data_IF_278502993713
#
_entry.id   IF_278502993713
#
_cell.length_a   1.000
_cell.length_b   1.000
_cell.length_c   1.000
_cell.angle_alpha   90.00
_cell.angle_beta   90.00
_cell.angle_gamma   90.00
#
_symmetry.space_group_name_H-M   'P 1'
#
loop_
_entity.id
_entity.type
_entity.pdbx_description
1 polymer ?
#
# COMPACT_ATOMS: atom_id res chain seq x y z
N UNK A 1 16.15 26.22 28.51
CA UNK A 1 14.94 26.50 27.21
C UNK A 1 15.37 25.35 26.60
N UNK A 2 14.78 24.64 25.99
CA UNK A 2 15.52 23.35 24.80
C UNK A 2 14.13 23.28 25.12
N UNK A 3 12.95 23.51 23.93
CA UNK A 3 11.74 23.02 23.79
C UNK A 3 11.64 21.93 22.28
N UNK A 4 11.24 21.09 22.58
CA UNK A 4 11.38 20.09 21.84
C UNK A 4 10.90 20.42 20.24
N UNK A 5 11.74 20.67 19.28
CA UNK A 5 12.19 20.29 17.83
C UNK A 5 11.58 18.81 16.82
N UNK A 6 11.40 17.79 18.16
CA UNK A 6 10.83 16.93 17.84
C UNK A 6 8.91 16.81 17.88
N UNK A 7 8.45 17.71 18.59
CA UNK A 7 7.37 17.54 18.82
C UNK A 7 6.64 18.40 17.33
N UNK A 8 7.59 19.28 16.84
CA UNK A 8 7.19 20.00 15.68
C UNK A 8 7.19 19.23 14.26
N UNK A 9 7.73 18.33 14.57
CA UNK A 9 8.41 17.69 13.45
C UNK A 9 6.70 16.24 12.89
N UNK A 10 6.15 15.95 14.35
CA UNK A 10 4.93 15.34 14.24
C UNK A 10 3.88 15.92 14.05
N UNK A 11 3.74 17.20 14.02
CA UNK A 11 2.56 17.93 13.86
C UNK A 11 2.87 18.24 12.33
N UNK A 12 3.83 18.06 11.87
CA UNK A 12 4.12 18.94 10.10
C UNK A 12 4.14 17.73 8.96
N UNK A 13 3.95 16.12 9.68
CA UNK A 13 3.62 15.23 9.29
C UNK A 13 2.08 14.86 9.10
N UNK A 14 1.70 15.81 10.22
CA UNK A 14 0.30 15.75 10.40
C UNK A 14 -0.04 16.05 10.06
N UNK A 15 0.18 17.59 9.23
CA UNK A 15 -0.58 18.78 8.53
C UNK A 15 0.14 18.40 6.92
N UNK A 16 0.91 17.34 6.46
CA UNK A 16 1.41 17.24 5.49
C UNK A 16 0.27 15.74 4.50
N UNK A 17 -0.75 15.37 5.61
CA UNK A 17 -1.85 14.39 5.01
C UNK A 17 -2.96 14.81 5.01
N UNK A 18 -3.46 16.26 5.37
CA UNK A 18 -4.30 16.87 5.20
C UNK A 18 -4.75 16.73 3.20
N UNK A 19 -5.23 15.67 2.78
CA UNK A 19 -5.88 15.21 1.66
C UNK A 19 -7.21 16.00 1.65
N UNK A 20 -6.73 17.41 1.07
CA UNK A 20 -7.66 18.32 0.52
C UNK A 20 -8.76 17.15 -0.52
N UNK A 21 -9.92 16.60 -0.07
CA UNK A 21 -11.42 16.57 -0.32
C UNK A 21 -10.98 16.80 -2.27
N UNK A 22 -11.04 16.04 -2.95
CA UNK A 22 -10.55 16.00 -4.29
C UNK A 22 -11.04 14.63 -4.77
N UNK A 23 -11.66 13.76 -4.75
CA UNK A 23 -12.91 12.37 -5.08
C UNK A 23 -11.00 11.12 -5.12
N UNK A 24 -11.36 10.93 -4.64
CA UNK A 24 -11.19 9.32 -4.65
C UNK A 24 -12.94 8.92 -4.20
N UNK A 25 -13.21 9.04 -5.56
CA UNK A 25 -15.15 9.11 -5.34
C UNK A 25 -15.25 7.01 -6.04
N UNK A 26 -14.48 6.62 -4.72
CA UNK A 26 -15.03 5.14 -4.59
C UNK A 26 -13.65 4.63 -3.63
N UNK A 27 -13.34 4.86 -2.41
CA UNK A 27 -12.57 3.71 -1.71
C UNK A 27 -13.38 2.78 -1.50
N UNK A 28 -12.77 1.62 -1.72
CA UNK A 28 -13.39 0.15 -1.86
C UNK A 28 -12.87 -0.43 -0.50
N UNK A 29 -14.20 -1.26 -0.04
CA UNK A 29 -14.25 -1.75 1.15
C UNK A 29 -12.96 -2.93 1.22
N UNK A 30 -12.58 -3.59 -0.16
CA UNK A 30 -11.86 -4.45 -0.09
C UNK A 30 -10.31 -4.04 -0.57
N UNK A 31 -9.23 -3.97 0.22
CA UNK A 31 -8.25 -3.39 0.02
C UNK A 31 -7.18 -3.82 0.42
N UNK A 32 -5.83 -4.08 -0.81
CA UNK A 32 -4.75 -4.91 -0.44
C UNK A 32 -3.76 -3.41 0.48
N UNK A 33 -3.45 -4.11 1.16
CA UNK A 33 -2.53 -3.50 2.92
C UNK A 33 -1.15 -3.78 2.44
N UNK A 34 -0.13 -3.22 3.08
CA UNK A 34 1.00 -3.78 3.31
C UNK A 34 2.21 -2.64 2.57
N UNK A 35 3.15 -3.24 1.65
CA UNK A 35 4.43 -2.59 1.69
C UNK A 35 5.12 -2.04 0.62
N UNK A 36 4.94 -1.32 0.16
CA UNK A 36 4.40 -0.83 -1.36
C UNK A 36 5.38 0.14 -1.83
N UNK A 37 5.98 1.09 -2.93
CA UNK A 37 6.77 1.82 -3.28
C UNK A 37 5.99 2.63 -4.52
N UNK A 38 6.12 3.64 -3.99
CA UNK A 38 5.10 5.21 -4.90
C UNK A 38 6.54 6.00 -5.50
N UNK A 39 6.73 6.48 -4.52
CA UNK A 39 7.86 7.61 -4.44
C UNK A 39 9.33 6.97 -5.21
N UNK A 40 10.02 5.76 -4.56
CA UNK A 40 11.38 5.80 -4.95
C UNK A 40 11.13 4.31 -5.29
N UNK A 41 12.05 3.95 -6.29
CA UNK A 41 12.36 2.09 -6.46
C UNK A 41 13.18 1.11 -5.72
N UNK A 42 12.78 0.08 -5.25
CA UNK A 42 13.40 -0.57 -4.72
C UNK A 42 14.88 -1.21 -5.37
N UNK A 43 16.04 -0.26 -4.94
CA UNK A 43 17.17 -0.63 -6.03
C UNK A 43 17.61 -1.88 -6.17
N UNK A 44 17.50 -2.15 -4.03
CA UNK A 44 18.20 -3.49 -3.49
C UNK A 44 17.52 -4.22 -4.11
N UNK A 45 16.37 -4.96 -4.71
CA UNK A 45 15.36 -6.06 -4.52
C UNK A 45 15.14 -6.38 -5.99
N UNK A 46 14.58 -4.86 -6.51
CA UNK A 46 14.48 -5.47 -8.28
C UNK A 46 15.77 -4.78 -9.18
N UNK A 47 15.48 -5.38 -10.18
CA UNK A 47 16.77 -5.26 -10.99
C UNK A 47 15.98 -5.19 -12.56
N UNK A 48 15.67 -4.61 -13.52
CA UNK A 48 15.59 -4.75 -15.13
C UNK A 48 16.45 -4.13 -15.82
N UNK A 49 16.30 -5.24 -17.33
CA UNK A 49 16.98 -5.01 -18.38
C UNK A 49 16.20 -3.63 -19.47
N UNK A 50 14.66 -4.11 -19.27
CA UNK A 50 13.97 -3.32 -19.99
C UNK A 50 13.00 -1.91 -19.81
N UNK A 51 12.70 -2.16 -18.45
CA UNK A 51 11.49 -1.56 -17.67
C UNK A 51 12.55 -0.43 -16.99
N UNK A 52 11.57 0.50 -17.00
CA UNK A 52 11.92 1.76 -16.30
C UNK A 52 11.45 2.10 -15.26
N UNK A 53 12.12 2.11 -14.02
CA UNK A 53 10.73 3.10 -12.94
C UNK A 53 10.60 4.89 -12.89
N UNK A 54 9.40 5.14 -13.08
CA UNK A 54 8.54 6.86 -12.87
C UNK A 54 8.20 6.64 -11.84
N UNK A 55 8.48 7.48 -10.66
CA UNK A 55 7.88 7.77 -9.72
C UNK A 55 6.89 8.25 -9.50
N UNK A 56 5.48 8.28 -8.65
CA UNK A 56 4.53 9.16 -8.02
C UNK A 56 4.78 10.13 -8.12
N UNK A 57 3.42 11.26 -8.81
CA UNK A 57 4.14 12.43 -8.38
C UNK A 57 2.62 12.75 -7.10
N UNK A 58 2.61 13.22 -5.92
CA UNK A 58 1.53 13.41 -5.09
C UNK A 58 1.28 14.94 -5.47
N UNK A 59 -0.01 15.40 -4.78
CA UNK A 59 -0.62 16.72 -4.87
C UNK A 59 -1.43 17.15 -6.55
N UNK A 60 -1.38 18.71 -7.03
CA UNK A 60 -2.24 18.80 -7.54
C UNK A 60 -2.30 18.01 -9.13
N UNK A 61 -1.06 16.81 -9.60
CA UNK A 61 -0.94 16.84 -10.36
C UNK A 61 -1.17 15.08 -10.41
N UNK A 62 -1.30 14.48 -8.92
CA UNK A 62 -1.43 12.99 -8.88
C UNK A 62 -1.97 12.34 -9.71
N UNK A 63 -0.53 11.24 -10.06
CA UNK A 63 -0.40 10.54 -11.00
C UNK A 63 0.37 9.22 -10.38
N UNK A 64 0.05 7.86 -10.91
CA UNK A 64 0.42 6.78 -10.36
C UNK A 64 2.29 6.72 -10.70
N UNK A 65 2.59 5.81 -9.62
CA UNK A 65 3.73 5.17 -10.17
C UNK A 65 3.65 4.56 -11.34
N UNK A 66 4.69 4.24 -12.11
CA UNK A 66 5.40 3.54 -13.43
C UNK A 66 6.16 2.48 -13.52
N UNK A 67 6.26 1.56 -14.00
CA UNK A 67 7.19 0.71 -14.93
C UNK A 67 6.76 0.56 -16.26
N UNK A 68 7.71 1.09 -17.20
CA UNK A 68 7.70 1.51 -18.47
C UNK A 68 8.92 0.60 -18.93
N UNK A 69 8.31 0.08 -20.65
CA UNK A 69 9.20 -0.50 -21.23
C UNK A 69 9.05 -0.38 -22.98
N UNK A 70 10.09 0.35 -23.75
CA UNK A 70 10.10 0.32 -24.92
C UNK A 70 11.02 -0.53 -25.45
N UNK A 71 10.65 -1.57 -26.60
CA UNK A 71 11.06 -2.59 -27.23
C UNK A 71 10.70 -2.40 -28.43
N UNK A 72 10.91 -3.29 -29.33
CA UNK A 72 10.88 -3.83 -30.08
C UNK A 72 11.30 -5.48 -30.30
N UNK A 73 10.23 -6.18 -31.03
CA UNK A 73 10.04 -8.09 -30.92
C UNK A 73 9.40 -8.17 -32.79
N UNK A 74 9.87 -9.34 -32.98
CA UNK A 74 10.08 -9.27 -34.63
C UNK A 74 8.86 -10.06 -34.63
N UNK A 75 7.37 -10.45 -34.06
CA UNK A 75 6.38 -10.74 -33.95
C UNK A 75 5.15 -10.36 -32.66
N UNK A 76 5.06 -9.60 -32.89
CA UNK A 76 3.82 -8.29 -31.86
C UNK A 76 2.56 -9.47 -31.57
N UNK A 77 1.92 -10.02 -32.31
CA UNK A 77 0.83 -10.89 -32.26
C UNK A 77 1.06 -11.67 -31.38
N UNK A 78 2.25 -12.84 -31.70
CA UNK A 78 2.45 -13.72 -30.94
C UNK A 78 2.81 -13.56 -29.22
N UNK A 79 3.57 -12.21 -29.36
CA UNK A 79 4.03 -11.61 -28.11
C UNK A 79 2.77 -11.21 -27.18
N UNK A 80 2.21 -10.65 -27.82
CA UNK A 80 0.38 -10.46 -27.26
C UNK A 80 -0.11 -11.51 -26.60
N UNK A 81 -0.29 -12.47 -27.26
CA UNK A 81 -1.05 -13.72 -26.78
C UNK A 81 -0.04 -14.47 -26.15
N UNK A 82 1.16 -14.03 -25.70
CA UNK A 82 1.82 -15.07 -24.33
C UNK A 82 1.49 -13.82 -23.55
N UNK A 83 1.51 -12.34 -23.86
CA UNK A 83 1.23 -11.55 -22.50
C UNK A 83 -0.10 -11.60 -22.13
N UNK A 84 -0.92 -11.97 -22.93
CA UNK A 84 -2.63 -12.27 -22.34
C UNK A 84 -2.52 -13.39 -21.54
N UNK A 85 -2.29 -14.80 -21.72
CA UNK A 85 -1.71 -16.05 -20.65
C UNK A 85 -0.78 -15.37 -19.59
N UNK A 86 0.16 -14.70 -19.45
CA UNK A 86 0.74 -14.54 -18.14
C UNK A 86 0.13 -13.45 -17.37
N UNK A 87 -0.60 -12.49 -17.88
CA UNK A 87 -1.40 -11.72 -17.48
C UNK A 87 -2.77 -12.47 -16.93
N UNK A 88 -3.30 -13.63 -17.30
CA UNK A 88 -4.45 -14.18 -16.53
C UNK A 88 -3.65 -14.45 -14.81
N UNK A 89 -2.25 -15.01 -14.74
CA UNK A 89 -1.41 -14.94 -13.71
C UNK A 89 -1.41 -14.10 -12.71
N UNK A 90 -1.63 -12.95 -13.35
CA UNK A 90 -1.66 -11.82 -12.60
C UNK A 90 -2.16 -10.20 -12.69
N UNK A 91 -4.00 -10.99 -12.05
CA UNK A 91 -5.23 -10.94 -12.26
C UNK A 91 -5.48 -9.33 -12.30
N UNK A 92 -5.16 -8.70 -10.56
CA UNK A 92 -4.81 -7.54 -10.20
C UNK A 92 -4.48 -6.44 -10.49
N UNK A 93 -3.48 -6.47 -11.95
CA UNK A 93 -2.62 -5.71 -12.27
C UNK A 93 -3.59 -4.65 -13.59
N UNK A 94 -2.85 -3.80 -14.23
CA UNK A 94 -3.28 -3.25 -15.15
C UNK A 94 -2.02 -3.43 -15.62
N UNK A 95 -1.62 -3.19 -17.09
CA UNK A 95 -1.06 -3.37 -18.23
C UNK A 95 -1.20 -2.75 -19.35
N UNK A 96 -0.44 -1.75 -19.70
CA UNK A 96 -1.06 -0.99 -21.18
C UNK A 96 -0.31 -1.21 -22.27
N UNK A 97 -0.62 -2.01 -23.51
CA UNK A 97 0.67 -1.78 -24.51
C UNK A 97 0.38 -1.05 -25.59
N UNK A 98 0.52 0.01 -26.09
CA UNK A 98 0.65 0.68 -27.21
C UNK A 98 1.88 0.51 -28.36
N UNK A 99 1.04 0.39 -29.81
CA UNK A 99 2.12 -0.99 -30.91
C UNK A 99 2.01 0.11 -31.71
N UNK A 100 3.49 0.41 -32.62
CA UNK A 100 3.56 0.43 -33.83
C UNK A 100 4.88 -0.21 -34.67
N UNK A 101 3.93 -1.19 -35.62
CA UNK A 101 4.38 -2.30 -36.16
C UNK A 101 5.27 -3.16 -34.79
N UNK A 102 6.24 -3.05 -35.38
CA UNK A 102 6.95 -4.14 -34.45
C UNK A 102 7.63 -3.97 -32.95
N UNK A 103 6.83 -2.30 -33.01
CA UNK A 103 7.50 -1.95 -32.01
C UNK A 103 6.39 -1.92 -30.69
N UNK A 104 6.43 -1.86 -29.21
CA UNK A 104 5.70 -1.82 -28.33
C UNK A 104 6.70 -1.10 -26.95
N UNK A 105 5.61 -0.25 -26.19
CA UNK A 105 5.70 0.50 -24.99
C UNK A 105 4.56 0.59 -24.43
N UNK A 106 5.08 -0.81 -23.02
CA UNK A 106 4.11 -1.30 -22.40
C UNK A 106 4.35 -0.53 -20.66
N UNK A 107 3.20 -0.31 -20.77
CA UNK A 107 3.19 0.09 -18.83
C UNK A 107 2.10 -0.33 -17.90
N UNK A 108 2.62 -0.48 -17.05
CA UNK A 108 2.31 -0.88 -15.29
C UNK A 108 2.27 0.01 -14.48
N UNK A 109 1.44 0.69 -13.94
CA UNK A 109 1.10 1.76 -12.82
C UNK A 109 0.36 1.56 -11.85
N UNK A 110 0.09 1.90 -10.61
CA UNK A 110 -0.39 1.94 -9.34
C UNK A 110 -0.19 3.34 -8.52
N UNK A 111 -0.98 3.64 -7.65
CA UNK A 111 -0.54 4.70 -6.62
C UNK A 111 -0.19 3.52 -5.57
N UNK A 112 -0.35 2.21 -5.48
CA UNK A 112 0.32 1.52 -4.27
C UNK A 112 1.18 -0.14 -5.28
N UNK A 113 2.34 0.34 -6.30
CA UNK A 113 3.08 -0.74 -6.46
C UNK A 113 3.76 -1.72 -5.20
N UNK A 114 2.81 -2.48 -5.25
CA UNK A 114 3.22 -3.80 -4.30
C UNK A 114 4.64 -4.48 -4.95
N UNK A 115 4.82 -5.58 -5.01
CA UNK A 115 6.01 -6.55 -5.15
C UNK A 115 5.05 -7.02 -6.18
N UNK A 116 3.82 -7.74 -6.12
CA UNK A 116 3.22 -7.88 -6.59
C UNK A 116 2.95 -7.57 -8.81
N UNK A 117 3.17 -6.36 -8.58
CA UNK A 117 3.73 -5.44 -9.85
C UNK A 117 5.09 -5.83 -10.42
N UNK A 118 5.95 -5.76 -9.16
CA UNK A 118 7.31 -6.06 -9.98
C UNK A 118 7.20 -7.57 -10.18
N UNK A 119 6.93 -8.59 -9.92
CA UNK A 119 7.35 -9.86 -10.04
C UNK A 119 6.63 -9.96 -11.56
N UNK A 120 5.41 -9.53 -11.95
CA UNK A 120 4.87 -9.42 -13.41
C UNK A 120 5.74 -8.67 -14.38
N UNK A 121 6.41 -7.83 -13.80
CA UNK A 121 7.69 -7.25 -14.76
C UNK A 121 8.54 -7.99 -15.23
N UNK A 122 9.37 -9.40 -14.20
CA UNK A 122 9.94 -9.72 -14.14
C UNK A 122 9.39 -10.74 -15.01
N UNK A 123 8.19 -11.55 -15.21
CA UNK A 123 8.17 -12.43 -15.94
C UNK A 123 8.11 -12.48 -16.75
N UNK A 124 7.18 -10.50 -17.54
CA UNK A 124 7.55 -10.27 -18.85
C UNK A 124 9.22 -9.25 -19.40
N UNK A 125 10.13 -9.08 -18.56
CA UNK A 125 11.02 -9.44 -18.75
C UNK A 125 11.97 -10.95 -19.38
N UNK A 126 11.60 -11.59 -18.90
CA UNK A 126 11.66 -12.77 -19.39
C UNK A 126 11.33 -13.03 -20.35
N UNK A 127 10.09 -13.42 -20.71
CA UNK A 127 9.00 -13.18 -22.66
C UNK A 127 10.26 -12.31 -23.13
N UNK A 128 10.14 -11.30 -22.71
CA UNK A 128 11.37 -10.27 -23.68
C UNK A 128 12.65 -11.07 -23.71
N UNK A 129 13.06 -11.25 -23.38
CA UNK A 129 14.35 -12.29 -23.39
C UNK A 129 13.87 -13.43 -24.66
N UNK A 130 12.98 -14.20 -24.17
CA UNK A 130 12.66 -15.40 -25.32
C UNK A 130 12.38 -15.21 -26.86
N UNK A 131 12.21 -13.94 -26.83
CA UNK A 131 11.36 -13.50 -27.61
C UNK A 131 12.45 -12.38 -28.47
N UNK A 132 13.65 -12.39 -27.91
CA UNK A 132 14.88 -11.94 -28.40
C UNK A 132 14.85 -10.31 -28.98
N UNK A 133 13.89 -9.53 -27.71
CA UNK A 133 13.70 -8.25 -27.92
C UNK A 133 14.76 -7.29 -27.65
N UNK A 134 14.49 -6.30 -28.36
CA UNK A 134 15.43 -5.35 -28.46
C UNK A 134 14.84 -4.10 -27.83
N UNK A 135 15.94 -3.58 -26.84
CA UNK A 135 14.95 -2.13 -26.29
C UNK A 135 15.64 -1.05 -26.91
N UNK A 136 14.65 -0.02 -26.99
CA UNK A 136 14.55 1.04 -27.70
C UNK A 136 15.10 2.10 -26.72
N UNK A 137 15.13 1.91 -25.60
CA UNK A 137 15.78 2.76 -24.41
C UNK A 137 14.11 3.87 -24.28
N UNK A 138 14.34 4.99 -22.62
CA UNK A 138 12.98 5.28 -22.35
C UNK A 138 12.71 6.80 -23.11
N UNK A 139 13.95 7.38 -23.84
CA UNK A 139 13.78 8.56 -24.73
C UNK A 139 13.76 8.47 -25.98
N UNK A 140 13.69 6.97 -26.41
CA UNK A 140 12.87 6.77 -27.61
C UNK A 140 11.37 7.33 -27.97
N UNK A 141 11.44 8.07 -29.17
CA UNK A 141 10.53 9.18 -29.41
C UNK A 141 9.17 7.56 -30.11
N UNK A 142 7.91 7.62 -29.81
CA UNK A 142 7.03 6.54 -30.18
C UNK A 142 5.32 6.75 -30.25
N UNK A 143 5.53 6.96 -31.72
CA UNK A 143 3.91 7.10 -32.35
C UNK A 143 3.29 5.95 -32.01
N UNK A 144 1.99 6.39 -31.21
CA UNK A 144 0.83 4.97 -31.21
C UNK A 144 -0.14 4.93 -32.45
N UNK A 145 -0.10 3.61 -32.71
CA UNK A 145 -0.70 3.37 -33.67
C UNK A 145 -2.02 2.54 -33.46
N UNK A 146 -2.24 1.71 -31.99
CA UNK A 146 -2.75 1.28 -31.41
C UNK A 146 -2.37 0.83 -30.05
N UNK A 147 -3.55 0.66 -29.33
CA UNK A 147 -3.17 0.29 -27.81
C UNK A 147 -3.98 -1.06 -27.81
N UNK A 148 -3.60 -2.18 -26.75
CA UNK A 148 -3.90 -2.97 -25.77
C UNK A 148 -3.93 -2.78 -24.52
N UNK A 149 -5.39 -2.97 -23.64
CA UNK A 149 -5.00 -2.80 -22.46
C UNK A 149 -5.45 -4.07 -21.50
N UNK A 150 -5.07 -4.26 -21.06
CA UNK A 150 -5.19 -5.61 -19.80
C UNK A 150 -5.32 -5.25 -18.75
N UNK A 151 -6.99 -5.03 -18.30
CA UNK A 151 -7.47 -4.59 -16.74
C UNK A 151 -7.54 -5.42 -15.68
N UNK A 152 -7.30 -4.94 -14.69
CA UNK A 152 -7.71 -5.47 -13.60
C UNK A 152 -9.21 -6.53 -13.45
N UNK A 153 -9.10 -7.46 -13.01
CA UNK A 153 -10.69 -8.28 -12.80
C UNK A 153 -11.25 -6.80 -11.46
N UNK A 154 -12.67 -7.01 -11.98
CA UNK A 154 -13.11 -6.07 -11.84
C UNK A 154 -13.70 -5.97 -10.01
N UNK A 155 -12.80 -5.12 -9.07
CA UNK A 155 -13.36 -5.40 -7.88
C UNK A 155 -14.47 -4.61 -7.45
N UNK A 156 -15.57 -5.20 -6.34
CA UNK A 156 -16.76 -4.75 -5.91
C UNK A 156 -16.65 -3.37 -5.24
N UNK A 157 -16.79 -2.42 -5.56
CA UNK A 157 -17.07 -1.11 -4.62
C UNK A 157 -17.64 -1.22 -4.04
N UNK A 158 -17.06 -0.88 -2.43
CA UNK A 158 -17.80 -0.54 -1.49
C UNK A 158 -17.29 0.87 -1.01
N UNK A 159 -18.33 1.75 -0.14
CA UNK A 159 -17.69 2.49 0.64
C UNK A 159 -17.50 1.96 2.03
N UNK A 160 -16.56 2.58 2.08
CA UNK A 160 -15.83 1.88 3.52
C UNK A 160 -16.84 3.07 5.23
N UNK A 161 -17.53 2.22 6.03
CA UNK A 161 -19.15 2.12 6.56
C UNK A 161 -18.23 2.83 7.98
N UNK A 162 -16.93 2.42 8.09
CA UNK A 162 -16.33 2.89 9.49
C UNK A 162 -15.24 3.62 9.63
N UNK A 163 -16.22 5.45 9.67
CA UNK A 163 -15.37 6.48 10.04
C UNK A 163 -13.88 6.35 10.89
N UNK A 164 -13.83 5.89 11.85
CA UNK A 164 -12.96 5.93 13.07
C UNK A 164 -11.53 4.88 12.38
N UNK A 165 -11.78 3.81 11.20
CA UNK A 165 -10.69 3.79 10.72
C UNK A 165 -10.30 4.39 9.70
N UNK A 166 -8.92 5.20 9.39
CA UNK A 166 -7.89 5.84 8.37
C UNK A 166 -6.91 5.00 8.35
N UNK A 167 -7.14 5.56 7.18
CA UNK A 167 -5.82 4.82 6.32
C UNK A 167 -4.97 5.44 6.07
N UNK A 168 -3.27 5.22 6.35
CA UNK A 168 -2.28 6.02 6.37
C UNK A 168 -1.41 5.40 5.42
N UNK A 169 -0.63 6.15 4.91
CA UNK A 169 1.08 5.72 4.02
C UNK A 169 2.02 5.54 5.10
N UNK A 170 3.32 5.55 5.55
CA UNK A 170 4.02 5.74 6.25
C UNK A 170 5.67 6.00 5.49
N UNK A 171 6.60 6.95 6.22
CA UNK A 171 7.59 7.40 5.90
C UNK A 171 8.46 6.04 5.19
N UNK A 172 9.93 6.35 4.45
CA UNK A 172 10.57 5.47 3.79
C UNK A 172 11.11 4.52 4.96
N UNK A 173 11.00 2.96 4.51
CA UNK A 173 11.78 2.17 5.83
C UNK A 173 13.08 1.82 5.09
N UNK A 174 13.29 0.19 5.28
CA UNK A 174 14.11 -0.35 4.25
C UNK A 174 14.28 -0.32 2.82
N UNK A 175 14.65 -0.36 1.35
CA UNK A 175 14.75 -0.25 0.29
C UNK A 175 13.66 0.24 0.00
N UNK A 176 13.85 1.90 0.41
CA UNK A 176 12.69 3.15 0.24
C UNK A 176 10.99 2.78 0.17
N UNK A 177 11.22 1.22 0.78
CA UNK A 177 9.41 0.91 1.32
C UNK A 177 8.43 2.04 1.55
N UNK A 178 7.64 2.46 1.49
CA UNK A 178 6.50 2.58 2.23
C UNK A 178 5.44 1.60 2.61
N UNK A 179 4.45 1.86 3.80
CA UNK A 179 3.70 0.63 4.38
C UNK A 179 2.44 1.52 4.49
N UNK A 180 1.64 0.57 3.56
CA UNK A 180 -0.19 1.17 3.95
C UNK A 180 -0.90 0.33 4.64
N UNK A 181 -1.79 1.28 5.82
CA UNK A 181 -1.68 0.47 7.09
C UNK A 181 -3.31 1.22 6.93
N UNK A 182 -3.80 0.60 7.90
CA UNK A 182 -5.20 0.94 8.92
C UNK A 182 -4.80 1.45 10.10
N UNK A 183 -5.09 2.61 10.50
CA UNK A 183 -4.76 3.37 11.63
C UNK A 183 -6.67 3.53 12.78
N UNK A 184 -6.49 2.89 13.74
CA UNK A 184 -7.60 3.38 15.15
C UNK A 184 -6.95 3.86 16.38
N UNK A 185 -7.34 5.43 16.05
CA UNK A 185 -7.25 6.06 17.64
C UNK A 185 -8.34 5.83 18.52
N UNK A 186 -7.77 5.32 19.53
CA UNK A 186 -9.63 5.52 20.59
C UNK A 186 -8.40 5.30 21.85
N UNK A 187 -9.67 5.64 23.22
CA UNK A 187 -9.27 5.74 24.18
C UNK A 187 -9.82 4.45 25.22
N UNK A 188 -9.74 4.33 25.88
CA UNK A 188 -10.56 3.17 27.47
C UNK A 188 -9.48 2.96 28.85
N UNK A 189 -10.20 2.64 29.59
CA UNK A 189 -10.05 2.89 31.36
C UNK A 189 -8.64 1.57 31.02
N UNK A 190 -7.72 2.03 31.71
CA UNK A 190 -6.61 1.52 32.40
C UNK A 190 -6.75 -0.10 32.10
N UNK A 191 -7.62 -0.12 33.04
CA UNK A 191 -7.80 -1.96 33.47
C UNK A 191 -7.97 -2.67 32.43
N UNK A 192 -8.70 -2.72 31.16
CA UNK A 192 -9.24 -2.83 30.27
C UNK A 192 -8.43 -3.08 28.86
N UNK A 193 -7.31 -2.19 28.75
CA UNK A 193 -6.37 -2.25 28.10
C UNK A 193 -5.47 -3.68 27.12
N UNK A 194 -5.47 -4.53 28.34
CA UNK A 194 -4.35 -5.77 27.95
C UNK A 194 -5.61 -6.81 27.44
N UNK A 195 -6.44 -6.86 28.19
CA UNK A 195 -8.05 -7.50 27.18
C UNK A 195 -8.35 -7.07 26.10
N UNK A 196 -8.61 -5.73 25.86
CA UNK A 196 -8.65 -5.15 24.53
C UNK A 196 -7.64 -5.41 23.31
N UNK A 197 -6.78 -5.75 23.93
CA UNK A 197 -5.49 -5.75 22.78
C UNK A 197 -5.06 -6.89 22.29
N UNK A 198 -5.29 -8.25 23.06
CA UNK A 198 -5.40 -9.56 22.74
C UNK A 198 -6.81 -9.67 21.91
N UNK A 199 -8.22 -8.91 22.03
CA UNK A 199 -9.00 -9.77 21.24
C UNK A 199 -8.65 -8.79 19.85
N UNK A 200 -7.82 -7.57 19.73
CA UNK A 200 -7.60 -7.30 18.65
C UNK A 200 -6.60 -8.06 18.20
N UNK A 201 -5.82 -8.58 18.52
CA UNK A 201 -4.62 -9.85 17.86
C UNK A 201 -6.01 -11.04 17.41
N UNK A 202 -6.76 -11.48 18.12
CA UNK A 202 -7.82 -12.72 17.56
C UNK A 202 -8.34 -12.17 16.25
N UNK A 203 -8.68 -10.58 16.50
CA UNK A 203 -9.64 -10.06 15.06
C UNK A 203 -8.82 -10.45 13.41
N UNK A 204 -7.35 -9.83 13.87
CA UNK A 204 -6.10 -9.41 13.25
C UNK A 204 -6.32 -10.83 12.65
N UNK A 205 -6.08 -12.43 13.49
CA UNK A 205 -5.89 -13.71 12.60
C UNK A 205 -7.40 -14.30 12.00
N UNK A 206 -8.32 -13.50 12.28
CA UNK A 206 -9.61 -13.67 11.76
C UNK A 206 -9.99 -12.93 10.18
N UNK A 207 -9.09 -11.96 10.14
CA UNK A 207 -8.74 -10.83 9.16
C UNK A 207 -7.88 -11.13 8.28
N UNK A 208 -7.06 -12.21 8.45
CA UNK A 208 -5.79 -12.26 7.78
C UNK A 208 -4.64 -11.22 8.07
N UNK A 209 -4.81 -10.47 9.08
CA UNK A 209 -3.83 -9.11 9.15
C UNK A 209 -2.16 -10.22 9.62
N UNK A 210 -1.46 -9.80 9.06
CA UNK A 210 -0.02 -10.20 9.84
C UNK A 210 0.58 -8.85 10.56
N UNK A 211 0.31 -7.97 10.54
CA UNK A 211 0.93 -6.68 11.44
C UNK A 211 -0.08 -6.32 11.86
N UNK A 212 0.05 -5.71 13.75
CA UNK A 212 -0.11 -5.41 14.55
C UNK A 212 0.53 -4.95 15.46
N UNK A 213 0.72 -3.31 15.51
CA UNK A 213 1.25 -2.36 16.64
C UNK A 213 0.45 -1.49 16.90
N UNK A 214 0.74 -0.88 18.42
CA UNK A 214 0.40 0.10 18.77
C UNK A 214 1.68 1.28 19.32
N UNK A 215 0.84 2.45 19.76
CA UNK A 215 1.51 3.72 20.29
C UNK A 215 0.43 3.75 21.36
N UNK A 216 0.90 3.78 22.99
CA UNK A 216 -0.14 4.59 23.99
C UNK A 216 0.66 5.53 24.54
N UNK A 217 -0.29 6.00 25.56
CA UNK A 217 0.28 6.95 26.25
C UNK A 217 -0.96 6.68 27.22
N UNK A 218 -0.42 6.12 28.78
CA UNK A 218 -1.36 6.16 29.72
C UNK A 218 -1.43 7.08 30.57
N UNK A 219 -2.85 7.63 31.35
CA UNK A 219 -2.86 8.89 31.58
C UNK A 219 -4.24 8.26 33.09
N UNK A 220 -3.84 8.67 34.43
CA UNK A 220 -4.97 8.71 35.35
C UNK A 220 -5.20 6.93 35.23
N UNK A 221 -6.15 6.67 35.24
CA UNK A 221 -6.90 5.49 34.94
C UNK A 221 -7.22 5.41 33.50
N UNK A 222 -6.66 6.25 32.41
CA UNK A 222 -7.35 5.53 31.26
C UNK A 222 -5.83 5.38 30.45
N UNK A 223 -6.23 4.83 29.02
CA UNK A 223 -4.93 5.06 27.98
C UNK A 223 -5.24 5.86 26.76
N UNK A 224 -4.65 6.64 26.26
CA UNK A 224 -4.87 6.86 24.61
C UNK A 224 -3.69 5.57 24.33
N UNK A 225 -4.61 4.89 22.86
CA UNK A 225 -4.34 3.72 21.80
C UNK A 225 -4.02 4.94 20.31
N UNK A 226 -2.93 4.38 19.91
CA UNK A 226 -2.96 4.38 18.07
C UNK A 226 -2.67 2.97 17.86
N UNK A 227 -3.62 2.38 16.95
CA UNK A 227 -3.58 0.80 16.81
C UNK A 227 -3.09 1.44 15.43
N UNK A 228 -2.42 0.22 14.38
CA UNK A 228 -1.66 -0.07 13.56
C UNK A 228 -1.70 -1.08 13.18
N UNK A 229 -2.76 -1.76 11.46
CA UNK A 229 -2.61 -2.25 11.34
C UNK A 229 -2.41 -2.70 9.80
N UNK A 230 -1.56 -3.73 9.52
CA UNK A 230 -1.14 -3.77 8.33
C UNK A 230 -0.96 -5.16 7.48
N UNK A 231 -0.28 -5.70 6.42
CA UNK A 231 0.36 -6.49 6.27
C UNK A 231 2.08 -6.46 5.84
N UNK A 232 2.78 -7.43 5.83
CA UNK A 232 4.19 -7.40 5.00
C UNK A 232 4.36 -7.06 3.47
N UNK A 233 4.97 -7.28 2.85
CA UNK A 233 5.06 -7.20 1.61
C UNK A 233 4.21 -8.41 0.64
N UNK A 234 3.71 -7.91 -0.42
CA UNK A 234 2.20 -8.32 -1.16
C UNK A 234 2.86 -9.04 -2.31
N UNK A 235 3.43 -10.01 -2.30
CA UNK A 235 3.65 -11.05 -3.52
C UNK A 235 2.93 -11.76 -4.39
N UNK A 236 2.97 -12.51 -5.16
CA UNK A 236 1.93 -12.76 -6.19
C UNK A 236 1.19 -14.06 -5.58
N UNK A 237 2.15 -14.75 -4.50
CA UNK A 237 1.78 -16.23 -4.08
C UNK A 237 0.72 -15.86 -2.39
N UNK A 238 0.85 -15.03 -1.73
CA UNK A 238 0.48 -13.39 -0.87
C UNK A 238 -0.09 -12.69 -0.95
N UNK A 239 -0.76 -12.24 -2.00
CA UNK A 239 -1.23 -11.10 -2.16
C UNK A 239 -2.70 -11.17 -1.82
N UNK A 240 -3.60 -10.35 -0.71
CA UNK A 240 -4.36 -10.61 -0.01
C UNK A 240 -5.48 -8.79 0.20
N UNK A 241 -6.50 -8.84 -0.05
CA UNK A 241 -7.07 -8.02 -0.19
C UNK A 241 -7.98 -8.22 1.13
N UNK A 242 -8.09 -6.90 2.38
CA UNK A 242 -8.85 -6.74 3.13
C UNK A 242 -10.10 -6.53 3.30
N UNK A 243 -11.22 -6.61 3.40
CA UNK A 243 -12.39 -6.71 3.74
C UNK A 243 -12.26 -5.33 4.78
N UNK A 244 -12.18 -3.91 5.02
CA UNK A 244 -12.40 -3.38 5.73
C UNK A 244 -13.06 -3.00 6.50
N UNK A 245 -14.48 -3.52 5.70
CA UNK A 245 -16.04 -3.16 6.53
C UNK A 245 -16.16 -4.45 7.20
N UNK A 246 -15.54 -5.79 7.52
CA UNK A 246 -16.11 -6.62 7.93
C UNK A 246 -14.92 -6.55 8.80
N UNK A 247 -13.74 -6.00 9.00
CA UNK A 247 -13.02 -6.25 10.19
C UNK A 247 -13.34 -4.94 10.99
N UNK A 248 -13.53 -3.38 10.27
CA UNK A 248 -14.58 -2.94 11.25
C UNK A 248 -15.33 -2.95 11.83
N UNK A 249 -16.68 -3.61 11.37
CA UNK A 249 -17.75 -4.32 12.30
C UNK A 249 -17.30 -4.57 13.28
N UNK A 250 -16.26 -5.90 13.38
CA UNK A 250 -15.78 -6.89 14.28
C UNK A 250 -14.95 -5.65 15.45
N UNK A 251 -13.79 -4.76 15.02
CA UNK A 251 -13.63 -3.62 15.95
C UNK A 251 -15.09 -2.63 16.30
N UNK A 252 -16.08 -2.53 15.95
CA UNK A 252 -17.01 -1.76 16.77
C UNK A 252 -17.58 -2.21 17.38
N UNK A 253 -17.56 -4.09 17.23
CA UNK A 253 -18.57 -4.68 18.68
C UNK A 253 -18.08 -4.91 19.53
N UNK A 254 -16.09 -4.47 19.40
CA UNK A 254 -15.45 -4.35 20.98
C UNK A 254 -16.23 -3.45 21.97
N UNK A 255 -16.98 -2.46 21.30
CA UNK A 255 -17.67 -1.63 22.46
C UNK A 255 -18.16 -1.82 23.07
N UNK A 256 -19.16 -3.02 22.91
CA UNK A 256 -20.21 -3.72 23.72
C UNK A 256 -19.34 -4.37 24.99
N UNK A 257 -18.57 -4.61 24.59
CA UNK A 257 -16.92 -5.63 25.91
C UNK A 257 -16.50 -4.29 26.93
N UNK A 258 -15.93 -3.29 26.14
CA UNK A 258 -15.11 -2.37 26.86
C UNK A 258 -15.79 -1.15 26.73
N UNK A 259 -15.77 -0.51 27.40
CA UNK A 259 -15.75 1.17 27.64
C UNK A 259 -14.72 1.76 26.87
N UNK A 260 -15.00 1.66 25.33
CA UNK A 260 -13.84 2.45 24.45
C UNK A 260 -14.59 3.47 23.67
N UNK A 261 -14.17 4.57 23.36
CA UNK A 261 -14.12 5.19 22.92
C UNK A 261 -13.31 5.70 21.56
N UNK A 262 -13.63 5.93 20.47
CA UNK A 262 -12.91 6.33 19.17
C UNK A 262 -12.42 7.86 18.77
N UNK A 263 -10.99 8.08 19.18
CA UNK A 263 -10.34 9.19 18.71
C UNK A 263 -10.02 9.31 20.85
N UNK A 264 -8.65 10.40 20.68
CA UNK A 264 -7.90 10.42 22.03
C UNK A 264 -8.62 11.10 22.82
N UNK A 265 -8.45 10.84 23.72
CA UNK A 265 -9.17 11.95 24.79
C UNK A 265 -7.81 12.97 24.83
N UNK A 266 -8.60 14.30 25.68
CA UNK A 266 -7.50 15.07 26.21
C UNK A 266 -6.78 15.96 25.41
N UNK A 267 -5.82 16.74 26.20
CA UNK A 267 -4.97 17.43 25.31
C UNK A 267 -4.00 17.11 24.69
N UNK A 268 -3.33 17.51 23.68
CA UNK A 268 -2.16 16.62 22.80
C UNK A 268 -1.04 16.64 23.83
N UNK A 269 -0.30 16.84 25.01
CA UNK A 269 0.29 16.40 25.68
C UNK A 269 0.06 14.94 26.41
N UNK A 270 -1.00 13.94 25.61
CA UNK A 270 -1.60 12.78 26.13
C UNK A 270 -1.53 12.12 25.16
N UNK A 271 -0.74 12.53 23.46
CA UNK A 271 -0.52 11.77 22.60
C UNK A 271 0.07 10.65 22.69
N UNK A 272 -0.78 9.10 21.57
CA UNK A 272 0.25 8.47 21.93
C UNK A 272 1.53 8.01 21.72
N UNK A 273 2.57 8.44 22.09
CA UNK A 273 3.75 8.35 21.28
C UNK A 273 5.08 7.27 22.13
N UNK A 274 3.93 6.84 22.96
CA UNK A 274 5.03 5.59 23.85
C UNK A 274 5.01 4.74 22.71
N UNK A 275 5.58 3.93 22.36
CA UNK A 275 5.78 2.59 21.30
C UNK A 275 7.15 2.70 20.57
N UNK A 276 6.81 1.78 19.44
CA UNK A 276 5.79 0.44 19.44
C UNK A 276 5.86 -0.63 20.00
N UNK A 277 4.89 -0.54 20.75
CA UNK A 277 4.47 -2.30 21.24
C UNK A 277 3.88 -3.26 20.26
N UNK A 278 4.78 -4.11 19.68
CA UNK A 278 4.57 -4.60 18.65
C UNK A 278 3.42 -6.22 18.79
N UNK A 279 2.30 -6.39 18.79
CA UNK A 279 1.68 -7.78 18.37
C UNK A 279 1.67 -9.07 17.50
N UNK A 280 1.58 -8.50 16.61
CA UNK A 280 2.21 -9.44 15.09
C UNK A 280 3.22 -8.36 14.42
N UNK A 281 3.99 -8.75 13.48
CA UNK A 281 5.16 -8.20 13.37
C UNK A 281 5.47 -9.62 11.62
N UNK A 282 5.54 -9.14 10.86
CA UNK A 282 6.08 -9.98 9.35
C UNK A 282 7.30 -8.33 8.65
N UNK A 283 8.37 -9.11 7.88
CA UNK A 283 8.44 -7.53 7.28
C UNK A 283 9.44 -6.64 8.05
N UNK A 284 9.53 -7.11 8.94
CA UNK A 284 9.79 -5.72 10.50
C UNK A 284 10.95 -4.45 9.97
N UNK A 285 11.83 -5.27 9.06
CA UNK A 285 12.39 -3.93 8.47
C UNK A 285 12.08 -2.59 7.86
N UNK A 286 11.09 -3.50 6.87
CA UNK A 286 9.78 -2.77 5.87
C UNK A 286 8.85 -1.95 6.57
N UNK A 287 8.75 -1.86 7.93
CA UNK A 287 7.32 -1.61 8.35
C UNK A 287 8.14 -0.42 9.57
N UNK A 288 8.46 -1.06 10.37
CA UNK A 288 9.09 -0.24 11.77
C UNK A 288 10.30 0.85 11.21
N UNK A 289 9.97 1.70 11.90
CA UNK A 289 12.28 2.89 11.68
C UNK A 289 12.75 2.18 12.55
N UNK A 290 13.76 1.12 12.90
CA UNK A 290 14.71 1.18 13.86
C UNK A 290 15.77 1.99 14.01
#
# INVERSE_FOLDING_TARGET
>A
MTTNLRVFKVLECEILFKFENHTFSSITASMILGVYWYYQFPENLYHFNFFHFFKGIGGHANNPAELEAKVSVDDVDRFLEKLEHLKSEFNNTYLSCKINGNQLMMTIGDYSLFDYHFELVLEIEKLLILENAVSLGPRFPFEIKSTKNFNPEAEKFQTIEHRFIQLTGSDFKKDNAENFSMRIDCNLPLEDKISFIHDLVQICHEEHLSVFYYNDFDFKNHCNLMLIFSNGRQKKDHIQSIDINSFGSKVRHLTQKYPLHFGHFESPKYYPLQGPHIELMVDEEYIIKR
#
